data_IF_727891900612
#
_entry.id   IF_727891900612
#
_cell.length_a   1.000
_cell.length_b   1.000
_cell.length_c   1.000
_cell.angle_alpha   90.00
_cell.angle_beta   90.00
_cell.angle_gamma   90.00
#
_symmetry.space_group_name_H-M   'P 1'
#
loop_
_entity.id
_entity.type
_entity.pdbx_description
1 polymer ?
#
# COMPACT_ATOMS: atom_id res chain seq x y z
N UNK A 1 -14.59 -7.66 -21.33
CA UNK A 1 -14.58 -6.77 -20.77
C UNK A 1 -14.95 -7.14 -19.78
N UNK A 2 -14.30 -7.76 -18.72
CA UNK A 2 -14.78 -8.04 -17.03
C UNK A 2 -14.73 -7.05 -16.94
N UNK A 3 -15.79 -6.54 -15.64
CA UNK A 3 -15.97 -5.55 -15.18
C UNK A 3 -15.01 -5.36 -13.79
N UNK A 4 -14.54 -4.34 -13.91
CA UNK A 4 -13.71 -3.82 -12.33
C UNK A 4 -14.27 -4.39 -11.26
N UNK A 5 -13.56 -4.87 -10.36
CA UNK A 5 -13.79 -5.48 -8.94
C UNK A 5 -14.06 -4.77 -8.07
N UNK A 6 -15.45 -3.73 -8.03
CA UNK A 6 -15.70 -3.07 -7.10
C UNK A 6 -16.25 -3.78 -5.78
N UNK A 7 -15.35 -3.18 -4.96
CA UNK A 7 -15.56 -3.81 -3.80
C UNK A 7 -16.59 -3.01 -3.14
N UNK A 8 -17.80 -3.14 -2.96
CA UNK A 8 -19.04 -2.21 -2.85
C UNK A 8 -19.01 -1.89 -2.00
N UNK A 9 -18.97 0.02 -1.84
CA UNK A 9 -18.56 0.55 -0.79
C UNK A 9 -20.07 0.31 0.48
N UNK A 10 -20.26 -0.30 1.24
CA UNK A 10 -21.10 0.33 2.27
C UNK A 10 -20.30 1.30 3.18
N UNK A 11 -21.21 2.50 3.21
CA UNK A 11 -20.48 3.31 3.87
C UNK A 11 -20.52 3.45 5.15
N UNK A 12 -19.28 2.82 6.23
CA UNK A 12 -19.58 2.42 7.66
C UNK A 12 -18.94 3.38 8.12
N UNK A 13 -18.73 4.06 9.34
CA UNK A 13 -17.46 4.71 10.29
C UNK A 13 -17.09 3.73 10.65
N UNK A 14 -15.91 3.60 10.48
CA UNK A 14 -14.97 2.45 11.85
C UNK A 14 -15.07 3.16 13.47
N UNK A 15 -15.11 2.60 14.62
CA UNK A 15 -15.45 3.34 15.61
C UNK A 15 -13.77 2.96 16.29
N UNK A 16 -12.96 4.06 15.77
CA UNK A 16 -11.75 3.89 16.53
C UNK A 16 -11.70 4.82 17.68
N UNK A 17 -12.16 4.13 18.68
CA UNK A 17 -11.79 4.94 19.92
C UNK A 17 -12.60 6.14 20.00
N UNK A 18 -13.78 6.47 19.20
CA UNK A 18 -14.43 7.81 19.45
C UNK A 18 -14.15 8.61 17.90
N UNK A 19 -13.02 7.93 17.51
CA UNK A 19 -12.86 9.37 16.03
C UNK A 19 -13.59 7.68 14.35
N UNK A 20 -13.99 8.49 13.82
CA UNK A 20 -14.48 8.04 12.38
C UNK A 20 -13.23 7.96 11.24
N UNK A 21 -12.97 7.10 10.51
CA UNK A 21 -12.76 6.52 9.31
C UNK A 21 -13.48 6.58 8.22
N UNK A 22 -13.44 7.64 7.13
CA UNK A 22 -14.08 7.31 6.27
C UNK A 22 -12.98 6.76 4.75
N UNK A 23 -13.37 6.16 4.25
CA UNK A 23 -12.69 5.41 3.29
C UNK A 23 -13.06 5.18 2.00
N UNK A 24 -12.39 4.23 0.88
CA UNK A 24 -12.11 4.01 0.01
C UNK A 24 -11.38 3.35 -1.10
N UNK A 25 -11.91 2.11 -1.57
CA UNK A 25 -10.73 1.37 -2.25
C UNK A 25 -11.02 1.26 -3.59
N UNK A 26 -10.25 0.87 -4.78
CA UNK A 26 -10.33 0.51 -5.99
C UNK A 26 -9.41 -0.02 -6.70
N UNK A 27 -9.37 -1.18 -7.23
CA UNK A 27 -7.87 -1.81 -8.10
C UNK A 27 -8.75 -1.84 -9.82
N UNK A 28 -7.89 -1.61 -10.66
CA UNK A 28 -8.04 -2.10 -12.02
C UNK A 28 -7.28 -2.51 -12.28
N UNK A 29 -7.44 -3.33 -14.02
CA UNK A 29 -6.60 -4.29 -14.49
C UNK A 29 -5.19 -3.37 -15.12
N UNK A 30 -5.74 -1.69 -15.38
CA UNK A 30 -5.44 -1.56 -16.49
C UNK A 30 -5.51 -1.73 -17.94
N UNK A 31 -4.65 -0.95 -18.87
CA UNK A 31 -5.36 -1.23 -20.21
C UNK A 31 -4.25 -2.18 -21.00
N UNK A 32 -3.10 -2.56 -20.40
CA UNK A 32 -1.84 -3.21 -21.06
C UNK A 32 -1.74 -4.57 -20.77
N UNK A 33 -2.40 -4.89 -19.44
CA UNK A 33 -2.18 -5.96 -18.38
C UNK A 33 -3.19 -6.71 -18.63
N UNK A 34 -2.69 -8.35 -18.71
CA UNK A 34 -4.09 -9.36 -19.23
C UNK A 34 -4.90 -9.59 -17.50
N UNK A 35 -4.02 -9.90 -16.53
CA UNK A 35 -4.37 -10.24 -14.96
C UNK A 35 -4.25 -8.88 -14.08
N UNK A 36 -4.71 -9.17 -13.08
CA UNK A 36 -4.55 -8.10 -11.92
C UNK A 36 -3.75 -8.65 -11.10
N UNK A 37 -2.26 -8.36 -10.40
CA UNK A 37 -1.80 -8.95 -9.75
C UNK A 37 -1.66 -8.31 -8.62
N UNK A 38 -2.38 -7.09 -8.42
CA UNK A 38 -2.72 -6.27 -7.01
C UNK A 38 -3.61 -6.80 -6.20
N UNK A 39 -3.54 -6.74 -5.07
CA UNK A 39 -4.29 -7.31 -4.04
C UNK A 39 -4.64 -5.70 -2.92
N UNK A 40 -5.83 -5.94 -2.24
CA UNK A 40 -6.05 -5.02 -1.15
C UNK A 40 -6.85 -5.57 -0.29
N UNK A 41 -6.33 -4.94 1.16
CA UNK A 41 -7.34 -5.45 2.01
C UNK A 41 -7.80 -4.74 3.16
N UNK A 42 -9.14 -4.23 3.42
CA UNK A 42 -9.04 -3.86 4.46
C UNK A 42 -9.93 -4.33 5.50
N UNK A 43 -9.75 -4.25 6.67
CA UNK A 43 -10.13 -4.66 7.64
C UNK A 43 -10.18 -3.61 8.61
N UNK A 44 -11.73 -3.19 8.62
CA UNK A 44 -12.41 -2.55 9.42
C UNK A 44 -12.69 -2.15 10.79
N UNK A 45 -12.25 -3.42 11.52
CA UNK A 45 -12.72 -4.21 12.55
C UNK A 45 -11.42 -3.36 13.13
N UNK A 46 -10.07 -3.70 12.82
CA UNK A 46 -8.89 -3.50 13.52
C UNK A 46 -8.28 -2.20 13.18
N UNK A 47 -9.03 -1.37 11.49
CA UNK A 47 -8.41 -0.19 11.06
C UNK A 47 -7.70 -0.62 10.37
N UNK A 48 -7.04 -1.90 10.02
CA UNK A 48 -6.07 -2.32 8.79
C UNK A 48 -6.22 -1.98 7.81
N UNK A 49 -5.31 -1.06 6.63
CA UNK A 49 -5.26 -1.40 5.57
C UNK A 49 -3.87 -1.54 4.80
N UNK A 50 -4.53 -2.45 3.81
CA UNK A 50 -2.92 -3.27 3.21
C UNK A 50 -3.17 -3.00 1.86
N UNK A 51 -2.16 -2.95 0.97
CA UNK A 51 -2.42 -2.98 -0.38
C UNK A 51 -0.78 -3.76 -0.77
N UNK A 52 -0.81 -4.42 -1.70
CA UNK A 52 0.34 -5.75 -2.36
C UNK A 52 -0.04 -5.39 -3.89
N UNK A 53 1.65 -5.56 -4.48
CA UNK A 53 1.53 -5.60 -5.96
C UNK A 53 2.71 -6.51 -5.89
N UNK A 54 1.68 -7.26 -7.47
CA UNK A 54 2.41 -8.83 -6.97
C UNK A 54 3.12 -8.51 -7.81
N UNK A 55 4.55 -9.54 -8.17
CA UNK A 55 5.58 -9.85 -8.92
C UNK A 55 5.81 -11.21 -9.31
N UNK A 56 5.63 -11.72 -10.49
CA UNK A 56 6.76 -12.93 -10.50
C UNK A 56 5.82 -13.41 -12.13
N UNK A 57 6.50 -14.84 -12.72
CA UNK A 57 5.71 -15.35 -13.67
C UNK A 57 4.43 -15.91 -13.30
N UNK A 58 3.84 -16.78 -14.63
CA UNK A 58 3.03 -17.50 -14.63
C UNK A 58 1.95 -17.21 -13.22
N UNK A 59 1.12 -15.98 -13.13
CA UNK A 59 0.36 -15.78 -11.89
C UNK A 59 1.33 -16.27 -10.67
N UNK A 60 2.37 -15.77 -10.50
CA UNK A 60 3.00 -15.76 -9.20
C UNK A 60 2.77 -14.24 -8.35
N UNK A 61 3.17 -13.33 -8.63
CA UNK A 61 2.50 -12.27 -8.29
C UNK A 61 0.69 -12.53 -8.02
N UNK A 62 -0.06 -12.88 -8.36
CA UNK A 62 -1.23 -12.67 -8.36
C UNK A 62 -1.52 -13.37 -6.84
N UNK A 63 -0.78 -14.40 -6.66
CA UNK A 63 -0.57 -15.34 -5.33
C UNK A 63 -0.02 -14.45 -4.35
N UNK A 64 1.28 -13.84 -5.14
CA UNK A 64 2.36 -13.40 -3.81
C UNK A 64 1.51 -12.38 -3.09
N UNK A 65 0.57 -11.82 -3.71
CA UNK A 65 0.17 -10.25 -3.14
C UNK A 65 -1.42 -10.57 -2.45
N UNK A 66 -1.96 -11.52 -3.16
CA UNK A 66 -3.06 -12.36 -2.43
C UNK A 66 -2.71 -12.77 -0.89
N UNK A 67 -1.71 -13.48 -0.92
CA UNK A 67 -1.15 -14.14 0.35
C UNK A 67 -0.66 -13.51 1.08
N UNK A 68 -0.02 -11.91 0.63
CA UNK A 68 0.55 -10.72 1.85
C UNK A 68 -0.34 -10.16 2.37
N UNK A 69 -1.83 -9.88 1.67
CA UNK A 69 -2.87 -9.29 1.88
C UNK A 69 -3.44 -10.23 3.32
N UNK A 70 -4.01 -11.17 3.01
CA UNK A 70 -4.75 -12.08 3.47
C UNK A 70 -3.76 -12.48 5.19
N UNK A 71 -2.74 -13.02 4.65
CA UNK A 71 -2.01 -13.37 6.32
C UNK A 71 -1.50 -11.95 7.31
N UNK A 72 -1.65 -10.59 6.38
CA UNK A 72 -1.30 -9.69 7.12
C UNK A 72 -2.83 -9.17 8.04
N UNK A 73 -3.87 -9.23 7.60
CA UNK A 73 -4.97 -8.95 8.30
C UNK A 73 -5.42 -10.07 8.66
N UNK A 74 -5.24 -11.52 8.86
CA UNK A 74 -5.72 -12.52 9.62
C UNK A 74 -5.02 -12.59 10.26
N UNK A 75 -4.05 -11.95 11.49
CA UNK A 75 -2.77 -11.82 12.18
C UNK A 75 -3.44 -10.98 12.92
N UNK A 76 -4.50 -9.49 12.54
CA UNK A 76 -4.88 -8.87 13.03
C UNK A 76 -6.52 -9.39 13.72
N UNK A 77 -7.19 -10.15 12.81
CA UNK A 77 -8.45 -10.58 13.14
C UNK A 77 -8.53 -11.54 14.30
N UNK A 78 -7.26 -12.72 14.49
CA UNK A 78 -7.13 -13.78 14.95
C UNK A 78 -6.57 -13.05 16.44
N UNK A 79 -5.57 -11.99 16.26
CA UNK A 79 -5.20 -11.69 17.80
C UNK A 79 -5.02 -9.94 17.56
N UNK A 80 -6.08 -9.37 18.15
CA UNK A 80 -6.62 -7.97 18.34
C UNK A 80 -5.66 -7.52 18.89
N UNK A 81 -5.24 -6.27 18.91
CA UNK A 81 -4.46 -5.44 19.75
C UNK A 81 -4.83 -5.37 21.50
N UNK A 82 -4.23 -6.43 22.31
CA UNK A 82 -4.31 -6.42 23.69
C UNK A 82 -4.01 -5.13 24.27
N UNK A 83 -2.75 -5.04 24.11
CA UNK A 83 -2.04 -3.77 24.90
C UNK A 83 -2.18 -1.99 24.50
N UNK A 84 -2.07 -1.63 25.08
CA UNK A 84 -2.19 0.26 24.69
C UNK A 84 -1.33 0.24 23.06
N UNK A 85 -2.15 0.88 21.89
CA UNK A 85 -1.25 0.88 21.14
C UNK A 85 0.09 1.56 20.52
N UNK A 86 0.00 2.79 21.45
CA UNK A 86 1.27 3.22 22.20
C UNK A 86 2.70 3.07 23.04
N UNK A 87 2.18 1.38 23.90
CA UNK A 87 2.84 0.95 24.81
C UNK A 87 4.21 0.77 24.14
N UNK A 88 5.65 1.06 24.46
CA UNK A 88 6.63 1.10 23.68
C UNK A 88 8.05 0.07 23.65
N UNK A 89 7.98 -0.83 23.60
CA UNK A 89 9.32 -1.33 23.61
C UNK A 89 10.12 -1.41 22.35
N UNK A 90 11.28 -1.55 23.11
CA UNK A 90 12.36 -1.54 22.10
C UNK A 90 12.80 -0.44 21.11
N UNK A 91 11.92 0.60 21.28
CA UNK A 91 11.76 1.59 20.29
C UNK A 91 10.72 1.77 19.57
N UNK A 92 9.88 0.97 19.55
CA UNK A 92 8.60 0.70 18.59
C UNK A 92 7.16 0.65 19.22
N UNK A 93 6.08 1.17 18.73
CA UNK A 93 4.78 0.63 19.64
C UNK A 93 4.22 -0.44 19.51
N UNK A 94 3.39 -0.85 20.41
CA UNK A 94 2.96 -2.65 20.35
C UNK A 94 2.34 -2.65 18.90
N UNK A 95 1.97 -1.79 18.56
CA UNK A 95 0.58 -1.54 17.08
C UNK A 95 2.18 -1.77 16.18
N UNK A 96 3.35 -0.95 15.91
CA UNK A 96 4.10 -0.88 15.09
C UNK A 96 5.06 -2.49 15.01
N UNK A 97 5.31 -3.09 16.57
CA UNK A 97 6.20 -4.42 16.36
C UNK A 97 5.27 -5.69 15.77
N UNK A 98 3.75 -5.30 16.20
CA UNK A 98 2.87 -6.35 15.68
C UNK A 98 2.55 -6.30 14.26
N UNK A 99 2.94 -5.20 13.82
CA UNK A 99 2.91 -4.82 12.14
C UNK A 99 3.65 -5.88 11.21
N UNK A 100 4.86 -5.13 11.60
CA UNK A 100 6.39 -5.71 11.66
C UNK A 100 6.11 -7.38 11.83
N UNK A 101 5.81 -7.89 13.01
CA UNK A 101 5.52 -9.41 12.82
C UNK A 101 4.50 -10.27 12.33
N UNK A 102 3.50 -9.74 11.61
CA UNK A 102 2.30 -10.00 10.49
C UNK A 102 3.14 -9.97 9.14
N UNK A 103 3.84 -8.92 8.89
CA UNK A 103 4.27 -8.86 7.63
C UNK A 103 5.68 -10.09 7.27
N UNK A 104 6.25 -10.15 8.51
CA UNK A 104 7.27 -10.90 8.48
C UNK A 104 7.11 -12.55 8.16
N UNK A 105 5.74 -12.77 8.76
CA UNK A 105 5.55 -13.86 9.13
C UNK A 105 4.83 -13.98 7.44
N UNK A 106 3.98 -13.04 6.77
CA UNK A 106 3.50 -13.25 5.46
C UNK A 106 5.08 -13.42 4.56
N UNK A 107 6.14 -12.54 4.50
CA UNK A 107 6.83 -12.90 3.87
C UNK A 107 7.79 -14.40 3.80
N UNK A 108 7.69 -15.00 5.15
CA UNK A 108 8.65 -16.62 5.23
C UNK A 108 7.10 -17.33 4.68
N UNK A 109 5.87 -17.13 4.68
CA UNK A 109 4.75 -18.18 3.92
C UNK A 109 4.93 -18.32 2.57
N UNK A 110 5.14 -17.01 1.93
CA UNK A 110 5.42 -16.86 0.27
C UNK A 110 6.56 -17.50 0.18
N UNK A 111 7.70 -17.03 0.81
CA UNK A 111 9.01 -17.43 0.40
C UNK A 111 9.09 -18.97 0.59
N UNK A 112 8.47 -19.67 1.52
CA UNK A 112 7.90 -20.99 1.88
C UNK A 112 7.70 -21.78 0.65
N UNK A 113 6.50 -21.45 0.04
CA UNK A 113 5.13 -21.95 -1.23
C UNK A 113 5.93 -21.63 -2.35
N UNK A 114 6.78 -20.54 -2.88
CA UNK A 114 8.25 -20.48 -3.86
C UNK A 114 8.73 -21.61 -3.93
N UNK A 115 9.38 -21.81 -2.67
CA UNK A 115 10.34 -23.35 -2.64
C UNK A 115 9.53 -24.40 -2.83
N UNK A 116 8.80 -24.32 -2.03
CA UNK A 116 7.41 -26.00 -2.46
C UNK A 116 7.10 -26.19 -3.40
N UNK A 117 6.81 -24.74 -4.31
CA UNK A 117 6.18 -24.95 -5.40
C UNK A 117 7.21 -24.62 -6.79
N UNK A 118 7.43 -26.03 -8.15
CA UNK A 118 8.17 -25.22 -8.66
C UNK A 118 7.60 -23.77 -9.75
N UNK A 119 6.28 -23.62 -9.77
CA UNK A 119 5.56 -23.22 -10.57
C UNK A 119 5.38 -21.67 -9.90
N UNK A 120 5.73 -21.09 -8.76
CA UNK A 120 5.36 -19.88 -7.88
C UNK A 120 6.88 -19.67 -7.46
N UNK A 121 7.84 -20.67 -8.54
CA UNK A 121 9.53 -20.12 -7.73
C UNK A 121 9.82 -18.39 -8.18
N UNK A 122 10.22 -17.91 -7.26
CA UNK A 122 10.76 -16.29 -7.79
C UNK A 122 9.60 -15.50 -7.48
N UNK A 123 8.33 -15.74 -6.97
CA UNK A 123 6.78 -15.10 -6.70
C UNK A 123 7.60 -14.03 -5.73
N UNK A 124 6.26 -12.82 -5.68
CA UNK A 124 6.92 -12.30 -4.62
C UNK A 124 6.19 -10.74 -4.74
N UNK A 125 6.14 -9.79 -3.92
CA UNK A 125 5.29 -8.84 -3.84
C UNK A 125 5.50 -7.82 -2.89
N UNK A 126 5.24 -6.57 -3.46
CA UNK A 126 5.44 -5.07 -2.56
C UNK A 126 4.56 -5.30 -1.49
N UNK A 127 4.49 -4.24 -0.41
CA UNK A 127 3.47 -4.42 0.72
C UNK A 127 3.28 -2.88 0.96
N UNK A 128 2.66 -2.27 0.97
CA UNK A 128 2.10 -0.89 2.08
C UNK A 128 1.18 -1.23 2.91
N UNK A 129 0.84 -0.57 4.29
CA UNK A 129 0.20 -1.46 4.99
C UNK A 129 -0.44 -0.06 5.79
N UNK A 130 -1.68 0.62 6.65
CA UNK A 130 -1.48 1.56 7.50
C UNK A 130 -2.45 0.94 8.56
N UNK A 131 -1.91 1.11 9.61
CA UNK A 131 -3.22 0.08 10.54
C UNK A 131 -2.93 1.97 11.76
N UNK A 132 -4.40 2.31 11.64
CA UNK A 132 -5.28 3.77 12.25
C UNK A 132 -5.88 3.35 13.44
N UNK A 133 -5.17 3.74 14.59
CA UNK A 133 -5.42 3.68 16.20
C UNK A 133 -5.65 4.94 17.12
N UNK A 134 -6.60 5.27 17.15
CA UNK A 134 -6.79 6.22 18.22
C UNK A 134 -6.61 7.33 17.50
N UNK A 135 -5.25 8.63 17.90
CA UNK A 135 -4.72 9.10 17.19
C UNK A 135 -3.63 9.29 15.68
N UNK A 136 -3.72 8.08 16.06
CA UNK A 136 -2.14 7.67 15.38
C UNK A 136 -2.31 6.60 14.06
N UNK A 137 -1.69 6.72 12.87
CA UNK A 137 -1.06 5.77 12.18
C UNK A 137 -0.10 5.15 11.89
N UNK A 138 0.16 4.01 12.29
CA UNK A 138 1.03 2.76 11.60
C UNK A 138 1.19 2.55 10.70
N UNK A 139 2.50 2.68 9.94
CA UNK A 139 2.68 2.94 8.26
C UNK A 139 3.83 1.57 8.30
N UNK A 140 3.43 0.70 7.82
CA UNK A 140 4.68 0.16 7.14
C UNK A 140 4.87 -0.20 5.78
N UNK A 141 6.10 -0.33 4.81
CA UNK A 141 6.65 -0.70 3.40
C UNK A 141 7.32 -1.37 3.28
N UNK A 142 7.27 -2.12 2.09
CA UNK A 142 8.13 -2.73 1.62
C UNK A 142 7.64 -2.69 0.00
N UNK A 143 9.46 -2.65 -0.74
CA UNK A 143 8.61 -2.22 -2.31
C UNK A 143 8.90 -0.96 -2.31
N UNK A 144 8.11 -0.53 -3.83
CA UNK A 144 7.86 0.57 -4.44
C UNK A 144 6.36 1.16 -4.00
N UNK A 145 5.81 0.27 -4.16
CA UNK A 145 4.24 0.75 -3.18
C UNK A 145 4.36 2.00 -2.19
N UNK A 146 3.44 3.07 -2.39
CA UNK A 146 3.22 4.13 -1.86
C UNK A 146 2.23 4.65 -0.35
N UNK A 147 2.81 5.27 0.18
CA UNK A 147 1.58 5.73 1.39
C UNK A 147 1.92 7.85 0.73
N UNK A 148 0.87 8.21 1.09
CA UNK A 148 1.07 9.10 0.72
C UNK A 148 0.27 10.45 1.88
N UNK A 149 0.30 11.61 2.37
CA UNK A 149 -0.96 12.18 3.25
C UNK A 149 -0.56 13.82 2.44
N UNK A 150 -2.64 13.68 2.35
CA UNK A 150 -2.74 15.54 2.45
C UNK A 150 -3.26 16.19 3.55
N UNK A 151 -2.91 16.74 3.84
CA UNK A 151 -2.75 17.82 5.30
C UNK A 151 -2.94 19.25 5.04
N UNK A 152 -4.03 19.91 5.19
CA UNK A 152 -3.87 21.44 5.06
C UNK A 152 -3.49 21.51 3.61
N UNK A 153 -4.05 20.58 2.49
CA UNK A 153 -3.20 21.42 1.09
C UNK A 153 -1.51 20.60 1.04
N UNK A 154 -0.97 20.57 1.71
CA UNK A 154 -0.07 19.90 1.45
C UNK A 154 0.21 18.61 1.71
N UNK A 155 0.07 17.68 0.04
CA UNK A 155 0.26 16.33 -0.37
C UNK A 155 1.98 16.11 -0.10
N UNK A 156 2.18 14.97 0.34
CA UNK A 156 3.35 14.07 0.78
C UNK A 156 3.70 12.84 0.88
N UNK A 157 4.87 12.39 0.41
CA UNK A 157 4.87 10.67 0.27
C UNK A 157 5.50 10.79 1.79
N UNK A 158 5.00 9.83 2.49
CA UNK A 158 5.21 8.99 3.82
C UNK A 158 6.21 7.98 3.72
N UNK A 159 6.08 6.88 2.80
CA UNK A 159 7.42 5.92 2.36
C UNK A 159 8.34 6.41 1.39
N UNK A 160 9.25 5.77 1.75
CA UNK A 160 10.57 5.40 0.49
C UNK A 160 10.71 4.89 -0.13
N UNK A 161 10.82 4.92 -1.77
CA UNK A 161 10.59 3.59 -2.29
C UNK A 161 11.92 2.85 -2.26
N UNK A 162 11.65 1.44 -2.59
CA UNK A 162 12.96 0.32 -2.50
C UNK A 162 13.31 -0.31 -3.40
N UNK A 163 13.58 1.12 -4.45
CA UNK A 163 14.17 0.76 -5.64
C UNK A 163 15.72 1.21 -6.16
N UNK A 164 16.59 0.63 -7.08
CA UNK A 164 17.95 1.01 -7.05
C UNK A 164 17.65 2.52 -7.89
N UNK A 165 17.13 3.04 -8.33
CA UNK A 165 16.94 4.78 -9.02
C UNK A 165 16.96 5.58 -7.46
N UNK A 166 16.31 5.09 -6.39
CA UNK A 166 16.02 5.62 -4.94
C UNK A 166 17.46 5.26 -3.93
N UNK A 167 17.84 4.23 -3.96
CA UNK A 167 19.54 4.13 -3.24
C UNK A 167 20.42 5.14 -3.93
N UNK A 168 20.32 5.05 -5.40
CA UNK A 168 21.29 6.13 -6.25
C UNK A 168 20.78 7.46 -5.86
N UNK A 169 19.86 8.04 -5.75
CA UNK A 169 19.31 9.47 -5.22
C UNK A 169 19.57 9.49 -3.64
N UNK A 170 19.77 8.37 -2.53
CA UNK A 170 20.20 8.26 -1.18
C UNK A 170 21.56 8.28 -1.38
N UNK A 171 22.78 8.07 -2.27
CA UNK A 171 23.94 8.08 -2.35
C UNK A 171 24.37 9.27 -2.85
N UNK A 172 23.85 10.31 -3.29
CA UNK A 172 23.63 11.89 -4.38
C UNK A 172 24.38 11.20 -5.64
N UNK A 173 24.01 10.19 -6.02
CA UNK A 173 24.55 9.19 -7.92
C UNK A 173 23.97 10.33 -8.79
N UNK A 174 22.21 10.24 -8.68
CA UNK A 174 21.71 11.19 -9.23
C UNK A 174 20.49 11.81 -8.39
N UNK A 175 20.27 12.83 -9.11
CA UNK A 175 19.01 13.54 -8.84
C UNK A 175 17.61 13.15 -8.92
N UNK A 176 16.82 13.36 -7.41
CA UNK A 176 15.06 13.10 -7.94
C UNK A 176 14.57 12.73 -9.06
N UNK A 177 14.86 14.08 -10.04
CA UNK A 177 14.53 14.44 -11.35
C UNK A 177 15.05 13.34 -12.49
N UNK A 178 16.32 12.85 -12.09
CA UNK A 178 16.53 11.62 -12.96
C UNK A 178 16.53 10.26 -12.91
N UNK A 179 15.78 10.41 -11.32
CA UNK A 179 15.28 8.79 -11.18
C UNK A 179 14.09 8.50 -11.64
N UNK A 180 13.23 9.55 -11.99
CA UNK A 180 11.75 9.88 -12.24
C UNK A 180 11.86 9.63 -14.24
N UNK A 181 13.28 9.86 -14.75
CA UNK A 181 13.21 9.83 -15.84
C UNK A 181 14.22 8.23 -16.19
N UNK A 182 14.28 8.16 -15.26
CA UNK A 182 15.51 6.38 -15.49
C UNK A 182 14.60 5.49 -16.03
N UNK A 183 15.22 4.80 -16.78
CA UNK A 183 14.21 3.75 -17.55
C UNK A 183 14.54 2.39 -16.56
N UNK A 184 15.34 2.33 -15.38
CA UNK A 184 15.21 1.08 -14.49
C UNK A 184 14.70 1.71 -13.19
N UNK A 185 13.54 2.64 -13.44
CA UNK A 185 12.62 3.10 -12.37
C UNK A 185 12.05 1.91 -11.68
N UNK A 186 11.08 1.11 -12.39
CA UNK A 186 10.63 0.44 -11.72
C UNK A 186 11.32 -0.96 -11.39
N UNK A 187 12.69 -0.93 -11.20
CA UNK A 187 13.74 -1.76 -10.14
C UNK A 187 13.25 -2.22 -9.19
N UNK A 188 12.78 -2.83 -8.37
CA UNK A 188 13.11 -2.63 -6.90
C UNK A 188 14.29 -3.78 -6.23
N UNK A 189 14.56 -3.27 -4.89
CA UNK A 189 15.68 -3.64 -4.29
C UNK A 189 14.70 -4.54 -2.96
N UNK A 190 14.13 -4.49 -2.73
CA UNK A 190 13.26 -5.13 -1.48
C UNK A 190 11.96 -5.30 -1.62
N UNK A 191 11.16 -6.53 -1.71
CA UNK A 191 10.05 -7.12 -1.92
C UNK A 191 9.89 -8.77 -0.80
N UNK A 192 8.44 -8.88 -0.63
CA UNK A 192 8.26 -10.11 0.26
C UNK A 192 8.06 -11.34 -0.58
N UNK A 193 8.47 -12.41 -0.16
CA UNK A 193 8.99 -13.83 -0.97
C UNK A 193 9.86 -14.24 -1.67
N UNK A 194 11.31 -12.86 -1.85
CA UNK A 194 12.57 -13.08 -2.22
C UNK A 194 13.05 -13.85 -1.88
N UNK A 195 13.28 -13.75 -0.28
CA UNK A 195 14.35 -13.85 0.41
C UNK A 195 13.51 -14.53 1.52
N UNK A 196 14.60 -15.14 2.66
CA UNK A 196 13.71 -15.77 3.87
C UNK A 196 13.71 -14.98 4.63
N UNK A 197 14.50 -13.63 5.03
CA UNK A 197 13.68 -12.55 5.92
C UNK A 197 13.98 -11.39 5.27
N UNK A 198 13.23 -10.42 5.96
CA UNK A 198 13.10 -8.58 5.39
C UNK A 198 12.69 -8.02 6.29
N UNK A 199 13.07 -6.87 5.88
CA UNK A 199 13.32 -5.57 6.74
C UNK A 199 12.44 -4.81 6.54
N UNK A 200 11.76 -4.83 7.54
CA UNK A 200 10.38 -3.88 7.01
C UNK A 200 10.45 -2.27 7.33
N UNK A 201 10.51 -1.20 6.97
CA UNK A 201 10.22 0.32 6.87
C UNK A 201 8.85 0.49 7.67
N UNK A 202 9.21 0.81 8.85
CA UNK A 202 8.21 1.28 9.81
C UNK A 202 7.96 2.55 10.29
N UNK A 203 7.14 3.41 10.44
CA UNK A 203 7.07 4.90 10.82
C UNK A 203 5.46 4.86 11.32
N UNK A 204 5.07 5.44 12.47
CA UNK A 204 4.18 6.60 12.99
C UNK A 204 4.31 7.63 12.73
N UNK A 205 3.29 8.19 12.87
CA UNK A 205 2.49 9.53 12.48
C UNK A 205 1.16 9.32 13.41
N UNK A 206 1.42 11.16 13.99
CA UNK A 206 -0.16 11.55 14.57
C UNK A 206 -0.88 12.01 13.55
N UNK A 207 -2.09 11.39 13.30
CA UNK A 207 -3.26 11.06 12.14
C UNK A 207 -4.13 12.88 13.30
N UNK A 208 -4.54 14.05 12.05
CA UNK A 208 -5.32 15.11 12.74
C UNK A 208 -6.73 14.86 11.55
N UNK A 209 -8.02 15.89 12.35
CA UNK A 209 -9.00 15.75 11.45
C UNK A 209 -8.68 16.36 10.51
N UNK A 210 -9.26 15.53 8.90
CA UNK A 210 -9.37 16.26 8.06
C UNK A 210 -7.98 15.73 6.96
N UNK A 211 -7.22 15.52 8.14
CA UNK A 211 -6.07 14.20 6.72
C UNK A 211 -6.62 13.13 6.28
N UNK A 212 -6.40 13.20 4.64
CA UNK A 212 -6.24 11.76 3.80
C UNK A 212 -5.11 11.63 3.50
N UNK A 213 -5.07 10.13 4.07
CA UNK A 213 -4.29 9.06 3.78
C UNK A 213 -4.70 8.69 1.98
N UNK A 214 -3.82 8.20 1.27
CA UNK A 214 -3.39 7.20 -0.24
C UNK A 214 -2.54 6.35 -0.04
N UNK A 215 -2.78 4.98 -0.36
CA UNK A 215 -1.74 3.88 -0.28
C UNK A 215 -2.13 3.85 -2.06
N UNK A 216 -1.60 3.29 -2.93
CA UNK A 216 -1.19 2.80 -4.15
C UNK A 216 0.34 2.12 -4.80
N UNK A 217 -0.97 1.36 -5.74
CA UNK A 217 0.51 0.90 -6.39
C UNK A 217 1.13 1.50 -7.47
N UNK A 218 2.83 1.51 -8.03
CA UNK A 218 3.27 1.78 -9.01
C UNK A 218 2.29 2.38 -10.38
N UNK A 219 1.17 1.72 -10.77
CA UNK A 219 0.66 1.65 -11.88
C UNK A 219 -0.16 3.58 -11.62
N UNK A 220 -0.64 3.75 -10.96
CA UNK A 220 -0.49 5.26 -10.13
C UNK A 220 0.10 6.20 -10.68
N UNK A 221 1.22 6.11 -9.80
CA UNK A 221 2.55 7.26 -9.69
C UNK A 221 3.08 7.18 -10.84
N UNK A 222 3.14 6.09 -11.97
CA UNK A 222 3.87 5.70 -12.71
C UNK A 222 3.09 6.56 -14.04
N UNK A 223 1.78 7.01 -14.10
CA UNK A 223 1.10 7.24 -14.70
C UNK A 223 0.53 9.20 -14.28
N UNK A 224 0.60 9.54 -13.33
CA UNK A 224 0.22 10.64 -12.74
C UNK A 224 1.14 11.10 -11.87
N UNK A 225 1.31 12.33 -12.05
CA UNK A 225 2.71 13.17 -10.91
C UNK A 225 1.81 13.37 -9.43
N UNK A 226 2.56 13.72 -8.85
CA UNK A 226 2.20 14.24 -7.41
C UNK A 226 1.05 15.32 -7.03
N UNK A 227 1.15 16.47 -8.19
CA UNK A 227 0.61 17.51 -8.15
C UNK A 227 -0.58 16.82 -9.02
N UNK A 228 -1.27 15.98 -9.48
CA UNK A 228 -2.36 15.71 -10.33
C UNK A 228 -2.79 14.83 -9.68
N UNK A 229 -2.17 14.33 -8.82
CA UNK A 229 -2.93 13.03 -7.50
C UNK A 229 -3.38 13.88 -6.79
N UNK A 230 -2.72 15.00 -6.30
CA UNK A 230 -3.50 15.85 -5.49
C UNK A 230 -4.79 16.68 -5.82
N UNK A 231 -4.50 17.27 -7.29
CA UNK A 231 -5.48 17.42 -7.45
C UNK A 231 -6.51 17.08 -8.04
N UNK A 232 -6.47 15.86 -8.32
CA UNK A 232 -7.80 14.81 -8.43
C UNK A 232 -8.64 14.81 -6.95
N UNK A 233 -8.09 14.34 -5.73
CA UNK A 233 -8.56 14.63 -4.75
C UNK A 233 -9.06 15.49 -4.19
N UNK A 234 -8.74 16.78 -4.19
CA UNK A 234 -8.89 18.02 -3.92
C UNK A 234 -10.33 18.63 -4.87
N UNK A 235 -10.35 17.85 -5.97
CA UNK A 235 -11.76 18.31 -6.58
C UNK A 235 -12.70 17.09 -6.43
N UNK A 236 -12.81 16.21 -5.54
CA UNK A 236 -13.50 15.25 -5.73
C UNK A 236 -14.66 15.55 -4.86
N UNK A 237 -14.54 16.93 -3.94
CA UNK A 237 -15.33 17.77 -3.05
C UNK A 237 -15.26 16.78 -2.17
N UNK A 238 -14.56 16.18 -1.55
CA UNK A 238 -14.13 15.24 -0.10
C UNK A 238 -15.20 13.90 -0.17
N UNK A 239 -15.49 13.60 -1.10
CA UNK A 239 -16.29 12.60 -1.36
C UNK A 239 -14.71 11.03 -2.12
N UNK A 240 -14.41 10.32 -1.10
CA UNK A 240 -13.35 9.41 -1.45
C UNK A 240 -13.74 8.65 -2.50
N UNK A 241 -14.85 8.28 -2.61
CA UNK A 241 -14.68 6.99 -3.35
C UNK A 241 -14.94 7.84 -5.03
N UNK A 242 -15.21 8.92 -5.44
CA UNK A 242 -15.27 9.89 -6.58
C UNK A 242 -14.23 10.18 -6.83
N UNK A 243 -13.19 10.34 -5.52
CA UNK A 243 -11.56 10.44 -5.74
C UNK A 243 -11.02 9.26 -6.20
N UNK A 244 -10.92 8.15 -5.72
CA UNK A 244 -10.23 6.75 -5.88
C UNK A 244 -10.86 6.06 -7.81
N UNK A 245 -12.60 6.51 -7.96
CA UNK A 245 -12.67 6.71 -8.91
C UNK A 245 -11.68 6.94 -10.07
N UNK A 246 -11.91 8.41 -9.97
CA UNK A 246 -10.69 9.70 -10.85
C UNK A 246 -9.74 9.10 -10.94
N UNK A 247 -8.89 9.01 -9.53
CA UNK A 247 -7.32 8.20 -9.73
C UNK A 247 -7.71 6.92 -10.69
N UNK A 248 -8.08 6.10 -10.63
CA UNK A 248 -7.57 5.18 -11.48
C UNK A 248 -8.55 5.45 -12.92
N UNK A 249 -9.49 6.14 -12.96
CA UNK A 249 -9.77 6.47 -14.79
C UNK A 249 -8.36 7.82 -15.09
N UNK A 250 -8.27 8.50 -14.66
CA UNK A 250 -6.82 9.34 -14.87
C UNK A 250 -5.51 8.66 -15.34
N UNK A 251 -5.23 7.66 -14.39
CA UNK A 251 -3.92 6.80 -14.52
C UNK A 251 -4.43 5.60 -16.17
N UNK A 252 -5.58 5.27 -16.15
CA UNK A 252 -5.68 4.93 -17.72
C UNK A 252 -6.22 5.83 -18.69
N UNK A 253 -6.32 6.70 -18.31
CA UNK A 253 -6.24 7.87 -19.09
C UNK A 253 -4.73 8.02 -20.03
N UNK A 254 -4.06 8.16 -19.31
CA UNK A 254 -2.72 8.08 -19.85
C UNK A 254 -1.66 6.79 -20.05
N UNK A 255 -2.10 5.52 -20.43
CA UNK A 255 -1.98 4.42 -20.65
C UNK A 255 -2.46 3.65 -19.90
N UNK A 256 -2.22 3.22 -18.65
CA UNK A 256 -2.95 2.16 -18.00
C UNK A 256 -1.53 1.25 -17.97
N UNK A 257 -0.60 1.58 -18.34
CA UNK A 257 0.30 0.48 -18.50
C UNK A 257 0.89 -0.83 -17.40
N UNK A 258 0.44 -0.58 -16.39
CA UNK A 258 0.07 -1.51 -15.16
C UNK A 258 -1.05 -1.85 -14.64
N UNK A 259 -1.26 -2.30 -13.50
CA UNK A 259 -2.15 -2.61 -12.58
C UNK A 259 -2.20 -1.14 -11.63
N UNK A 260 -3.54 -0.63 -11.66
CA UNK A 260 -3.80 0.23 -10.76
C UNK A 260 -4.26 0.35 -9.62
N UNK A 261 -3.71 0.63 -8.37
CA UNK A 261 -4.68 0.00 -6.89
C UNK A 261 -4.57 1.58 -6.09
N UNK A 262 -5.68 1.54 -5.73
CA UNK A 262 -5.81 2.78 -4.23
C UNK A 262 -6.32 2.84 -3.44
N UNK A 263 -6.30 3.11 -1.66
CA UNK A 263 -6.97 2.83 -1.26
C UNK A 263 -7.03 4.52 -0.70
N UNK A 264 -7.86 5.08 -0.41
CA UNK A 264 -8.20 6.43 0.16
C UNK A 264 -8.50 6.54 1.65
N UNK A 265 -7.95 7.09 2.59
CA UNK A 265 -8.56 6.85 4.10
C UNK A 265 -8.44 8.28 4.73
N UNK A 266 -9.78 9.12 4.99
CA UNK A 266 -9.76 10.13 5.78
C UNK A 266 -10.23 10.15 7.57
N UNK A 267 -9.15 10.47 8.00
CA UNK A 267 -9.84 10.90 9.55
C UNK A 267 -10.53 12.44 9.65
N UNK A 268 -11.61 11.99 10.44
CA UNK A 268 -13.05 12.89 10.71
C UNK A 268 -12.38 13.18 12.46
#
# INVERSE_FOLDING_TARGET
MEAAQTIAPEWRPIPLHGRQLAYAARSDTGRVRSSNEDSLELDLETGLMVLADGMGGCNGGEIASAMAVNIVAGEFRQFPLTLPPDEVSAGLSSAAMRLCTAIAKANREIYQQGLIQPQLSGMGTTLVAALFVGARVTIASIGDSRVYRLRQGHFEQLTVDHTVVQEQVEYGLITPEQARLAGNRGLITRALGVEAGVEVDVQEQPMLPGDVFLLCSDGLFDMLDDTEIQFVIDHAGGDLETAAQHLIEAANYKGGYDNISVILARAA
#
